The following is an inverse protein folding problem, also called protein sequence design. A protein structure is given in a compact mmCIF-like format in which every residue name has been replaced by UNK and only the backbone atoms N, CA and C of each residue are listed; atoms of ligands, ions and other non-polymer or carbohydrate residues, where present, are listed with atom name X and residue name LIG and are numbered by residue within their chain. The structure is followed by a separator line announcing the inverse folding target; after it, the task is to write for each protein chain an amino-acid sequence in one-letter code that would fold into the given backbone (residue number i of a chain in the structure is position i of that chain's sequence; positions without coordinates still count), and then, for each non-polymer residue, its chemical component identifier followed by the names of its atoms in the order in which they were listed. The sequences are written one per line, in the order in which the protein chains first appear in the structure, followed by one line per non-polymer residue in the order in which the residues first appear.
data_IF_730636951200
#
_entry.id   IF_730636951200
#
_cell.length_a   1.000
_cell.length_b   1.000
_cell.length_c   1.000
_cell.angle_alpha   90.00
_cell.angle_beta   90.00
_cell.angle_gamma   90.00
#
_symmetry.space_group_name_H-M   'P 1'
#
loop_
_entity.id
_entity.type
_entity.pdbx_description
1 polymer ?
#
# COMPACT_ATOMS: atom_id res chain seq x y z
N UNK A 1 -9.25 -16.16 2.92
CA UNK A 1 -8.63 -15.68 1.78
C UNK A 1 -8.34 -15.28 0.70
N UNK A 2 -8.12 -14.27 0.38
CA UNK A 2 -8.38 -14.10 -1.26
C UNK A 2 -7.22 -13.96 -2.41
N UNK A 3 -7.36 -14.77 -3.26
CA UNK A 3 -6.40 -14.95 -4.04
C UNK A 3 -6.49 -13.88 -5.42
N UNK A 4 -5.58 -12.78 -4.99
CA UNK A 4 -5.85 -11.88 -6.18
C UNK A 4 -4.22 -12.04 -7.02
N UNK A 5 -4.87 -11.77 -8.65
CA UNK A 5 -3.53 -11.90 -9.48
C UNK A 5 -3.55 -10.45 -9.65
N UNK A 6 -1.90 -10.40 -10.45
CA UNK A 6 -1.09 -8.92 -10.75
C UNK A 6 -0.06 -9.81 -11.33
N UNK A 7 -0.29 -8.77 -12.85
CA UNK A 7 0.86 -8.69 -13.84
C UNK A 7 2.10 -7.79 -13.45
N UNK A 8 3.36 -8.48 -13.83
CA UNK A 8 4.32 -7.48 -13.45
C UNK A 8 5.37 -7.69 -14.72
N UNK A 9 5.72 -7.16 -15.70
CA UNK A 9 6.76 -7.01 -16.56
C UNK A 9 5.26 -8.22 -17.82
N UNK A 10 6.36 -9.25 -18.13
CA UNK A 10 5.91 -10.46 -18.68
C UNK A 10 5.04 -11.53 -17.82
N UNK A 11 5.38 -11.58 -16.65
CA UNK A 11 5.21 -12.97 -15.35
C UNK A 11 3.64 -12.21 -14.80
N UNK A 12 3.03 -13.26 -14.09
CA UNK A 12 1.66 -12.97 -13.16
C UNK A 12 1.99 -13.58 -11.96
N UNK A 13 1.96 -13.07 -11.03
CA UNK A 13 2.00 -13.48 -9.82
C UNK A 13 0.53 -13.52 -9.44
N UNK A 14 0.67 -14.60 -8.21
CA UNK A 14 -0.96 -14.63 -7.38
C UNK A 14 -0.34 -14.58 -5.87
N UNK A 15 -0.96 -13.57 -5.38
CA UNK A 15 -0.89 -13.39 -3.92
C UNK A 15 -2.71 -13.70 -3.43
N UNK A 16 -1.97 -14.51 -1.56
CA UNK A 16 -2.69 -14.67 -1.36
C UNK A 16 -3.26 -14.02 0.03
N UNK A 17 -4.19 -12.95 0.31
CA UNK A 17 -4.46 -11.99 1.79
C UNK A 17 -5.95 -12.77 2.21
N UNK A 18 -5.89 -11.83 3.43
CA UNK A 18 -6.75 -12.24 4.18
C UNK A 18 -8.07 -11.49 3.21
N UNK A 19 -9.25 -11.59 3.66
CA UNK A 19 -10.40 -10.92 2.99
C UNK A 19 -9.96 -9.42 3.09
N UNK A 20 -10.39 -9.05 4.26
CA UNK A 20 -10.30 -7.43 4.51
C UNK A 20 -9.32 -6.37 4.13
N UNK A 21 -7.92 -7.38 4.40
CA UNK A 21 -6.73 -6.69 3.57
C UNK A 21 -6.97 -7.03 2.05
N UNK A 22 -7.70 -7.92 1.52
CA UNK A 22 -7.77 -8.22 0.00
C UNK A 22 -8.77 -6.71 -0.76
N UNK A 23 -9.95 -6.68 0.10
CA UNK A 23 -10.50 -5.11 -0.18
C UNK A 23 -9.67 -3.73 -0.21
N UNK A 24 -9.37 -3.71 0.73
CA UNK A 24 -7.91 -2.51 1.46
C UNK A 24 -7.20 -3.13 0.05
N UNK A 25 -6.58 -3.68 -0.73
CA UNK A 25 -5.78 -3.71 -1.59
C UNK A 25 -6.03 -3.86 -2.89
N UNK A 26 -7.35 -4.17 -3.28
CA UNK A 26 -7.76 -4.05 -4.29
C UNK A 26 -8.24 -2.39 -4.86
N UNK A 27 -8.55 -2.33 -3.97
CA UNK A 27 -8.80 -0.53 -3.52
C UNK A 27 -7.55 0.29 -4.07
N UNK A 28 -6.71 0.06 -2.97
CA UNK A 28 -5.68 1.20 -3.26
C UNK A 28 -4.85 0.61 -5.08
N UNK A 29 -4.96 -0.37 -5.44
CA UNK A 29 -4.21 -0.89 -6.43
C UNK A 29 -5.43 -0.38 -7.73
N UNK A 30 -6.78 -0.38 -7.85
CA UNK A 30 -7.07 0.11 -8.85
C UNK A 30 -6.94 1.34 -8.61
N UNK A 31 -6.99 2.11 -7.68
CA UNK A 31 -6.67 3.73 -7.20
C UNK A 31 -4.91 4.18 -8.31
N UNK A 32 -4.24 3.28 -8.03
CA UNK A 32 -2.84 3.05 -8.11
C UNK A 32 -2.66 3.35 -9.65
N UNK A 33 -3.10 2.35 -10.40
CA UNK A 33 -2.79 1.50 -11.59
C UNK A 33 -3.93 2.20 -12.39
N UNK A 34 -4.75 2.79 -12.02
CA UNK A 34 -5.95 3.63 -13.09
C UNK A 34 -6.78 2.45 -13.58
N UNK A 35 -6.84 1.29 -12.86
CA UNK A 35 -7.71 0.31 -12.96
C UNK A 35 -6.72 -0.93 -13.75
N UNK A 36 -5.10 -0.47 -13.84
CA UNK A 36 -4.43 -1.36 -14.83
C UNK A 36 -4.33 -2.67 -13.70
N UNK A 37 -4.63 -3.78 -13.99
CA UNK A 37 -3.44 -5.17 -13.20
C UNK A 37 -2.36 -5.19 -14.01
N UNK A 38 -1.69 -4.43 -14.55
CA UNK A 38 -0.17 -4.92 -14.73
C UNK A 38 0.67 -3.34 -14.41
N UNK A 39 1.44 -4.18 -14.27
CA UNK A 39 2.87 -3.01 -13.39
C UNK A 39 4.07 -3.15 -14.79
N UNK A 40 4.61 -1.69 -15.11
CA UNK A 40 5.92 -2.51 -15.94
C UNK A 40 7.01 -2.41 -14.66
N UNK A 41 8.21 -2.30 -14.44
CA UNK A 41 9.15 -2.20 -13.73
C UNK A 41 9.42 -1.32 -13.51
N UNK A 42 9.34 -0.43 -13.67
CA UNK A 42 9.54 1.02 -13.42
C UNK A 42 8.17 1.52 -12.57
N UNK A 43 6.94 1.16 -12.77
CA UNK A 43 6.10 1.32 -12.43
C UNK A 43 6.13 1.35 -10.78
N UNK A 44 6.60 0.05 -10.88
CA UNK A 44 6.37 -1.05 -9.36
C UNK A 44 7.57 -0.57 -8.88
N UNK A 45 8.76 -0.01 -9.24
CA UNK A 45 9.94 0.50 -8.09
C UNK A 45 9.00 1.78 -7.90
N UNK A 46 8.48 2.58 -8.44
CA UNK A 46 7.76 4.04 -8.60
C UNK A 46 6.94 3.80 -7.20
N UNK A 47 6.35 2.60 -7.41
CA UNK A 47 5.02 2.56 -6.50
C UNK A 47 6.08 1.97 -5.10
N UNK A 48 6.62 1.19 -4.90
CA UNK A 48 7.48 0.75 -3.58
C UNK A 48 8.04 1.93 -3.12
N UNK A 49 8.69 2.96 -4.00
CA UNK A 49 9.48 4.29 -3.00
C UNK A 49 8.44 4.93 -2.58
N UNK A 50 6.79 5.16 -3.33
CA UNK A 50 5.96 6.40 -2.94
C UNK A 50 5.32 5.56 -1.07
N UNK A 51 5.54 4.17 -1.22
CA UNK A 51 4.66 3.27 -0.31
C UNK A 51 5.42 3.49 0.69
N UNK A 52 6.84 3.21 0.85
CA UNK A 52 8.04 4.32 2.05
C UNK A 52 7.44 5.09 2.32
N UNK A 53 7.61 5.90 1.46
CA UNK A 53 7.31 7.85 1.48
C UNK A 53 6.65 8.21 2.59
N UNK A 54 5.08 7.19 1.84
CA UNK A 54 3.58 7.12 2.51
C UNK A 54 3.50 6.55 3.58
N UNK A 55 4.77 5.45 4.47
CA UNK A 55 4.58 5.04 5.69
C UNK A 55 5.54 5.87 6.59
N UNK A 56 6.81 6.44 5.96
CA UNK A 56 7.71 7.10 6.77
C UNK A 56 6.54 8.46 6.85
N UNK A 57 5.80 9.56 6.42
CA UNK A 57 5.16 9.96 6.54
C UNK A 57 4.05 9.64 7.53
N UNK A 58 3.27 8.77 7.36
CA UNK A 58 2.38 8.19 8.82
C UNK A 58 2.79 7.90 10.01
N UNK A 59 4.15 7.16 9.56
CA UNK A 59 4.97 6.69 11.23
C UNK A 59 5.31 8.13 12.02
N UNK A 60 5.86 9.47 11.10
CA UNK A 60 6.20 10.90 11.96
C UNK A 60 4.59 11.30 12.44
N UNK A 61 3.77 11.33 11.42
CA UNK A 61 2.60 11.70 12.43
C UNK A 61 1.51 11.46 13.53
N UNK A 62 1.61 10.05 13.49
CA UNK A 62 1.42 9.09 14.50
C UNK A 62 2.16 9.21 15.84
N UNK A 63 4.00 9.30 15.81
CA UNK A 63 4.79 10.10 16.88
C UNK A 63 3.96 11.18 17.79
N UNK A 64 3.93 12.03 16.22
CA UNK A 64 3.32 13.69 16.50
C UNK A 64 2.16 13.47 17.26
N UNK A 65 1.07 12.76 17.13
CA UNK A 65 -0.01 12.46 17.55
C UNK A 65 0.52 12.54 19.23
N UNK A 66 0.39 10.81 19.52
CA UNK A 66 1.35 10.55 20.31
C UNK A 66 1.81 11.36 21.38
N UNK A 67 2.57 11.87 21.02
CA UNK A 67 3.70 12.82 21.87
C UNK A 67 2.37 14.28 22.71
N UNK A 68 1.75 14.84 20.87
CA UNK A 68 0.58 15.86 22.06
C UNK A 68 -0.65 15.02 22.89
N UNK A 69 -0.70 13.82 22.41
CA UNK A 69 -1.75 13.47 23.55
C UNK A 69 -1.16 13.12 24.88
N UNK A 70 -0.05 13.08 25.12
CA UNK A 70 1.01 12.62 26.09
C UNK A 70 1.21 14.02 26.79
N UNK A 71 1.34 15.40 26.48
CA UNK A 71 1.13 16.46 27.07
C UNK A 71 -0.55 16.86 27.40
N UNK A 72 -1.40 16.40 26.70
CA UNK A 72 -2.65 16.62 27.66
C UNK A 72 -2.95 16.15 28.63
N UNK A 73 -2.98 14.81 28.50
CA UNK A 73 -3.02 13.70 29.24
C UNK A 73 -2.32 13.86 30.85
N UNK A 74 -1.14 14.55 30.72
CA UNK A 74 -0.07 14.60 31.67
C UNK A 74 -0.19 16.01 32.45
#
# INVERSE_FOLDING_TARGET
MRKITVKIASTSYTISLEDEFAQSFEREWDTFTDGKRYLDVKELLSAFVQKCYENYQQERELRSLAQKLSKEIG
#
